data_IF_399701439562
#
_entry.id   IF_399701439562
#
_cell.length_a   1.000
_cell.length_b   1.000
_cell.length_c   1.000
_cell.angle_alpha   90.00
_cell.angle_beta   90.00
_cell.angle_gamma   90.00
#
_symmetry.space_group_name_H-M   'P 1'
#
loop_
_entity.id
_entity.type
_entity.pdbx_description
1 polymer ?
#
# COMPACT_ATOMS: atom_id res chain seq x y z
N UNK A 1 -6.56 -17.25 5.92
CA UNK A 1 -6.80 -17.66 4.36
C UNK A 1 -7.63 -16.73 3.58
N UNK A 2 -6.83 -16.58 2.47
CA UNK A 2 -7.88 -15.71 1.82
C UNK A 2 -8.92 -16.84 1.33
N UNK A 3 -10.48 -16.64 0.41
CA UNK A 3 -11.34 -17.22 0.17
C UNK A 3 -10.93 -17.08 -1.50
N UNK A 4 -10.47 -18.69 -2.23
CA UNK A 4 -10.34 -19.17 -2.75
C UNK A 4 -11.13 -19.32 -4.27
N UNK A 5 -12.38 -19.53 -3.53
CA UNK A 5 -13.88 -18.95 -4.82
C UNK A 5 -13.45 -17.80 -4.82
N UNK A 6 -13.51 -16.60 -4.00
CA UNK A 6 -13.78 -15.38 -4.99
C UNK A 6 -12.74 -15.40 -5.73
N UNK A 7 -11.43 -15.97 -4.90
CA UNK A 7 -10.26 -15.26 -5.97
C UNK A 7 -10.65 -15.76 -7.52
N UNK A 8 -11.24 -16.69 -7.67
CA UNK A 8 -11.24 -17.49 -9.02
C UNK A 8 -12.66 -17.02 -9.20
N UNK A 9 -13.85 -16.75 -9.09
CA UNK A 9 -14.58 -15.22 -9.51
C UNK A 9 -14.49 -14.27 -10.13
N UNK A 10 -13.73 -13.59 -9.29
CA UNK A 10 -12.90 -12.32 -10.08
C UNK A 10 -11.59 -12.48 -10.91
N UNK A 11 -10.76 -13.52 -11.35
CA UNK A 11 -10.38 -13.85 -12.49
C UNK A 11 -11.52 -14.41 -13.65
N UNK A 12 -11.94 -15.09 -13.42
CA UNK A 12 -13.28 -15.42 -14.41
C UNK A 12 -13.91 -13.82 -14.86
N UNK A 13 -14.45 -13.14 -13.84
CA UNK A 13 -14.95 -11.63 -14.06
C UNK A 13 -14.19 -10.89 -15.15
N UNK A 14 -12.52 -11.23 -14.86
CA UNK A 14 -11.39 -9.82 -15.16
C UNK A 14 -11.57 -10.73 -17.02
N UNK A 15 -12.18 -12.04 -17.53
CA UNK A 15 -12.17 -11.92 -18.85
C UNK A 15 -12.93 -11.35 -19.38
N UNK A 16 -14.42 -10.76 -18.75
CA UNK A 16 -15.45 -9.68 -19.27
C UNK A 16 -15.51 -8.78 -18.65
N UNK A 17 -14.27 -7.79 -18.36
CA UNK A 17 -14.74 -6.72 -17.18
C UNK A 17 -13.07 -6.44 -17.04
N UNK A 18 -13.24 -4.92 -16.59
CA UNK A 18 -11.75 -4.09 -16.57
C UNK A 18 -11.34 -4.67 -15.07
N UNK A 19 -10.07 -5.37 -14.99
CA UNK A 19 -10.10 -6.06 -13.73
C UNK A 19 -8.98 -4.54 -13.01
N UNK A 20 -9.14 -4.50 -11.81
CA UNK A 20 -8.45 -3.64 -10.78
C UNK A 20 -7.58 -4.38 -9.40
N UNK A 21 -6.77 -4.09 -9.83
CA UNK A 21 -5.90 -4.09 -8.70
C UNK A 21 -4.74 -3.94 -7.86
N UNK A 22 -5.24 -3.93 -6.48
CA UNK A 22 -4.65 -2.80 -5.67
C UNK A 22 -3.47 -4.07 -5.01
N UNK A 23 -2.25 -3.32 -4.35
CA UNK A 23 -1.37 -3.96 -4.01
C UNK A 23 -0.74 -3.34 -2.23
N UNK A 24 -1.83 -3.67 -1.40
CA UNK A 24 -2.19 -3.51 -0.27
C UNK A 24 -1.65 -4.55 0.86
N UNK A 25 -0.95 -4.04 1.61
CA UNK A 25 -0.15 -4.94 2.25
C UNK A 25 -1.40 -5.43 3.16
N UNK A 26 -1.16 -6.30 4.59
CA UNK A 26 -2.79 -7.09 4.95
C UNK A 26 -2.95 -6.29 6.05
N UNK A 27 -1.27 -5.36 6.77
CA UNK A 27 -1.87 -4.36 8.19
C UNK A 27 -2.05 -2.89 7.35
N UNK A 28 -2.13 -2.87 5.84
CA UNK A 28 -2.77 -1.50 5.20
C UNK A 28 -4.11 -0.87 5.68
N UNK A 29 -4.34 0.04 5.45
CA UNK A 29 -5.35 0.60 4.98
C UNK A 29 -5.22 1.79 3.99
N UNK A 30 -6.97 1.56 3.41
CA UNK A 30 -6.82 2.42 1.98
C UNK A 30 -8.39 3.39 2.24
N UNK A 31 -8.56 4.91 1.95
CA UNK A 31 -9.49 5.25 2.08
C UNK A 31 -10.72 4.90 1.35
N UNK A 32 -11.83 4.95 2.31
CA UNK A 32 -12.99 3.83 1.64
C UNK A 32 -13.61 4.41 0.83
N UNK A 33 -13.34 5.87 -0.01
CA UNK A 33 -13.76 5.75 -1.56
C UNK A 33 -13.21 5.80 -2.76
N UNK A 34 -12.02 6.30 -2.03
CA UNK A 34 -10.63 5.97 -3.04
C UNK A 34 -10.77 4.33 -4.38
N UNK A 35 -11.05 3.67 -3.73
CA UNK A 35 -11.46 2.27 -4.54
C UNK A 35 -12.59 2.26 -5.78
N UNK A 36 -13.40 3.30 -5.48
CA UNK A 36 -14.80 3.50 -5.56
C UNK A 36 -14.13 4.60 -6.70
N UNK A 37 -13.29 5.58 -7.00
CA UNK A 37 -13.18 6.35 -7.51
C UNK A 37 -12.12 6.08 -8.35
N UNK A 38 -11.40 5.14 -7.98
CA UNK A 38 -9.76 4.07 -9.11
C UNK A 38 -11.39 3.66 -10.13
N UNK A 39 -11.82 2.42 -9.48
CA UNK A 39 -13.03 1.84 -10.13
C UNK A 39 -13.70 2.18 -11.32
N UNK A 40 -14.47 3.52 -11.21
CA UNK A 40 -15.37 3.87 -12.05
C UNK A 40 -14.33 5.10 -13.19
N UNK A 41 -13.30 5.16 -12.76
CA UNK A 41 -12.06 6.26 -13.38
C UNK A 41 -11.24 4.70 -14.51
N UNK A 42 -11.07 3.61 -14.20
CA UNK A 42 -11.10 2.88 -14.69
C UNK A 42 -12.18 2.16 -15.59
N UNK A 43 -13.20 2.23 -15.49
CA UNK A 43 -14.40 1.64 -16.50
C UNK A 43 -14.82 2.53 -17.09
N UNK A 44 -14.26 3.95 -17.07
CA UNK A 44 -14.94 5.20 -18.18
C UNK A 44 -13.54 5.10 -19.07
N UNK A 45 -12.32 4.38 -18.38
CA UNK A 45 -11.22 5.09 -19.32
C UNK A 45 -10.45 3.72 -20.34
N UNK A 46 -10.91 2.33 -19.57
CA UNK A 46 -10.15 1.42 -20.21
C UNK A 46 -11.93 0.28 -20.51
N UNK A 47 -12.88 0.74 -20.46
CA UNK A 47 -13.91 -0.17 -20.56
C UNK A 47 -14.63 0.42 -21.80
N UNK A 48 -14.76 1.60 -21.97
CA UNK A 48 -15.30 2.45 -22.98
C UNK A 48 -14.98 2.03 -24.35
N UNK A 49 -13.83 1.59 -24.57
CA UNK A 49 -12.97 1.19 -25.33
C UNK A 49 -13.50 -0.24 -26.37
N UNK A 50 -13.24 -0.77 -24.97
CA UNK A 50 -13.72 -2.43 -25.52
C UNK A 50 -15.18 -2.67 -26.29
N UNK A 51 -15.77 -1.50 -26.20
CA UNK A 51 -17.16 -1.47 -26.53
C UNK A 51 -17.00 -1.00 -28.24
N UNK A 52 -15.89 0.02 -28.09
CA UNK A 52 -15.70 0.51 -29.89
C UNK A 52 -14.90 -0.73 -30.36
N UNK A 53 -14.20 -1.83 -30.09
CA UNK A 53 -13.48 -2.43 -30.34
C UNK A 53 -14.24 -3.84 -30.92
N UNK A 54 -15.58 -4.00 -30.40
CA UNK A 54 -16.43 -4.98 -30.94
C UNK A 54 -16.92 -5.05 -32.43
N UNK A 55 -16.93 -3.71 -32.72
CA UNK A 55 -17.01 -2.93 -34.15
C UNK A 55 -16.25 -3.32 -34.60
N UNK A 56 -14.19 -3.12 -34.67
CA UNK A 56 -13.52 -3.22 -35.54
C UNK A 56 -12.49 -4.21 -35.25
N UNK A 57 -12.19 -5.82 -35.67
CA UNK A 57 -11.84 -6.80 -35.15
C UNK A 57 -10.16 -6.62 -35.32
N UNK A 58 -9.87 -6.12 -36.09
CA UNK A 58 -8.02 -5.75 -36.53
C UNK A 58 -7.46 -4.61 -35.15
N UNK A 59 -8.46 -4.36 -33.93
CA UNK A 59 -8.29 -3.80 -33.20
C UNK A 59 -7.77 -4.50 -31.34
N UNK A 60 -7.95 -5.78 -31.79
CA UNK A 60 -8.00 -6.54 -30.40
C UNK A 60 -7.02 -6.59 -29.59
N UNK A 61 -6.05 -6.12 -30.33
CA UNK A 61 -4.46 -6.42 -30.08
C UNK A 61 -3.81 -5.37 -29.53
N UNK A 62 -4.69 -4.64 -28.77
CA UNK A 62 -3.97 -3.31 -28.05
C UNK A 62 -4.30 -4.02 -26.70
N UNK A 63 -3.02 -4.13 -26.14
CA UNK A 63 -3.06 -4.42 -24.52
C UNK A 63 -2.89 -2.93 -24.40
N UNK A 64 -3.98 -2.38 -22.85
CA UNK A 64 -4.06 -1.42 -22.27
C UNK A 64 -3.92 -1.31 -20.87
N UNK A 65 -3.16 -0.38 -20.15
CA UNK A 65 -3.32 -0.60 -18.67
C UNK A 65 -3.43 0.64 -18.04
N UNK A 66 -3.67 0.78 -17.07
CA UNK A 66 -3.94 2.59 -16.30
C UNK A 66 -3.01 1.63 -14.62
N UNK A 67 -2.13 2.46 -14.34
CA UNK A 67 -1.33 2.61 -12.75
C UNK A 67 -1.93 3.50 -12.28
N UNK A 68 -2.47 3.55 -11.16
CA UNK A 68 -3.19 4.92 -9.99
C UNK A 68 -1.76 4.51 -9.54
N UNK A 69 -1.51 5.88 -8.95
CA UNK A 69 -0.61 6.14 -7.92
C UNK A 69 -0.92 7.14 -6.84
N UNK A 70 -0.91 6.91 -5.24
CA UNK A 70 -0.72 8.25 -4.69
C UNK A 70 0.89 8.48 -3.67
N UNK A 71 0.98 9.99 -3.91
CA UNK A 71 2.05 10.70 -3.69
C UNK A 71 1.64 10.56 -1.90
N UNK A 72 0.96 10.68 -1.42
CA UNK A 72 0.26 11.12 0.23
C UNK A 72 -0.03 9.86 0.86
N UNK A 73 0.76 9.70 2.11
CA UNK A 73 0.13 8.40 2.95
C UNK A 73 0.36 9.43 4.16
N UNK A 74 -0.74 8.45 5.16
CA UNK A 74 0.06 8.40 6.64
C UNK A 74 0.83 7.25 6.91
N UNK A 75 1.82 7.19 7.29
CA UNK A 75 2.54 5.68 7.94
C UNK A 75 2.47 5.70 9.29
N UNK A 76 1.67 4.50 9.98
CA UNK A 76 1.19 4.56 11.25
C UNK A 76 2.74 3.45 11.79
N UNK A 77 3.46 3.52 12.38
CA UNK A 77 4.39 3.00 13.56
C UNK A 77 4.06 2.30 14.46
N UNK A 78 4.01 0.82 14.64
CA UNK A 78 3.70 0.07 16.05
C UNK A 78 4.49 0.46 17.22
N UNK A 79 5.50 1.07 17.02
CA UNK A 79 6.40 1.68 18.24
C UNK A 79 5.87 2.96 18.31
N UNK A 80 5.81 4.03 19.81
CA UNK A 80 5.68 5.46 19.76
C UNK A 80 6.75 6.01 20.19
N UNK A 81 7.70 6.72 19.33
CA UNK A 81 8.80 7.27 19.88
C UNK A 81 9.08 8.66 20.59
N UNK A 82 7.98 9.27 21.38
CA UNK A 82 7.20 9.85 21.96
C UNK A 82 6.87 9.37 23.46
N UNK A 83 6.23 8.43 23.34
CA UNK A 83 5.39 7.77 24.42
C UNK A 83 5.65 6.40 24.57
N UNK A 84 6.88 6.05 24.88
CA UNK A 84 6.81 4.20 25.11
C UNK A 84 5.81 3.77 25.75
N UNK A 85 4.96 4.38 26.36
CA UNK A 85 3.67 4.10 27.16
C UNK A 85 2.59 3.75 26.25
N UNK A 86 2.65 4.19 25.11
CA UNK A 86 1.88 4.72 24.40
C UNK A 86 1.28 3.23 23.76
N UNK A 87 -0.19 3.20 23.37
CA UNK A 87 -0.90 1.77 22.99
C UNK A 87 -1.35 1.71 21.64
N UNK A 88 -0.97 3.13 21.12
CA UNK A 88 -2.14 3.74 19.94
C UNK A 88 -0.93 3.54 18.73
N UNK A 89 0.15 3.22 18.82
CA UNK A 89 1.50 3.89 18.13
C UNK A 89 1.93 5.02 17.86
N UNK A 90 2.32 5.38 16.46
CA UNK A 90 2.14 7.04 16.11
C UNK A 90 2.05 6.78 14.80
N UNK A 91 1.44 8.29 14.45
CA UNK A 91 1.45 8.39 13.17
C UNK A 91 2.48 9.66 12.54
N UNK A 92 2.51 9.57 11.02
CA UNK A 92 3.18 11.02 10.94
C UNK A 92 2.80 10.85 9.03
N UNK A 93 2.76 11.98 8.75
CA UNK A 93 2.00 12.18 7.13
C UNK A 93 3.42 11.79 6.28
N UNK A 94 3.21 11.71 5.25
CA UNK A 94 4.57 11.48 4.34
C UNK A 94 4.10 11.80 2.99
N UNK A 95 4.93 12.06 2.13
CA UNK A 95 5.03 13.26 0.38
C UNK A 95 6.15 12.65 0.01
N UNK A 96 5.63 11.92 -0.70
CA UNK A 96 7.00 11.23 -1.69
C UNK A 96 6.89 11.32 -3.21
N UNK A 97 6.26 12.51 -4.23
CA UNK A 97 6.07 12.56 -4.83
C UNK A 97 6.94 11.98 -6.17
N UNK A 98 8.02 11.93 -5.53
CA UNK A 98 9.10 11.01 -6.93
C UNK A 98 8.40 9.53 -6.82
N UNK A 99 7.55 8.58 -6.24
CA UNK A 99 7.32 7.25 -6.88
C UNK A 99 6.05 7.06 -5.63
N UNK A 100 5.74 5.79 -6.31
CA UNK A 100 3.85 5.52 -5.87
C UNK A 100 4.26 4.66 -4.49
N UNK A 101 3.60 4.81 -3.59
CA UNK A 101 3.78 4.31 -2.22
C UNK A 101 3.20 2.73 -3.06
N UNK A 102 3.50 1.63 -2.19
CA UNK A 102 2.74 0.23 -2.26
C UNK A 102 1.66 0.24 -2.05
N UNK A 103 1.38 0.77 -0.68
CA UNK A 103 -0.39 0.74 -0.53
C UNK A 103 -0.94 1.25 -1.16
N UNK A 104 -0.60 2.53 -1.73
CA UNK A 104 -1.45 3.49 -2.81
C UNK A 104 -1.24 3.09 -4.13
N UNK A 105 -0.73 1.73 -4.89
CA UNK A 105 -0.54 1.52 -5.78
C UNK A 105 -1.52 0.29 -6.54
N UNK A 106 -2.53 1.22 -7.40
CA UNK A 106 -3.53 -0.15 -7.83
C UNK A 106 -3.14 0.57 -9.34
N UNK A 107 -3.60 -1.16 -10.00
CA UNK A 107 -3.31 -1.20 -11.54
C UNK A 107 -4.84 -1.82 -12.07
N UNK A 108 -5.20 -0.99 -13.07
CA UNK A 108 -6.12 -1.51 -13.93
C UNK A 108 -5.59 -2.16 -15.57
N UNK A 109 -5.99 -2.90 -15.34
CA UNK A 109 -6.25 -3.66 -16.79
C UNK A 109 -7.57 -3.84 -17.72
N UNK A 110 -7.12 -3.33 -19.32
CA UNK A 110 -8.32 -3.70 -19.81
C UNK A 110 -8.27 -5.14 -20.43
N UNK A 111 -9.85 -5.72 -20.53
CA UNK A 111 -9.95 -7.45 -20.71
C UNK A 111 -8.99 -7.55 -22.01
N UNK A 112 -8.65 -8.91 -21.19
CA UNK A 112 -7.08 -9.46 -22.22
C UNK A 112 -6.07 -8.48 -21.80
N UNK A 113 -5.46 -7.96 -21.08
CA UNK A 113 -4.15 -7.07 -20.79
C UNK A 113 -3.91 -7.67 -19.47
N UNK A 114 -2.61 -8.10 -19.32
CA UNK A 114 -2.22 -8.83 -18.37
C UNK A 114 -0.81 -7.85 -16.77
N UNK A 115 -0.46 -8.42 -16.16
CA UNK A 115 0.33 -7.20 -15.75
C UNK A 115 2.05 -7.56 -16.37
N UNK A 116 1.91 -8.85 -17.33
CA UNK A 116 3.19 -9.41 -18.15
C UNK A 116 3.15 -7.56 -19.12
N UNK A 117 2.27 -7.50 -19.60
CA UNK A 117 2.07 -6.14 -20.24
C UNK A 117 2.75 -5.08 -19.97
N UNK A 118 2.90 -4.94 -18.46
CA UNK A 118 3.44 -3.83 -18.38
C UNK A 118 4.95 -3.75 -18.40
N UNK A 119 5.36 -2.60 -18.48
CA UNK A 119 7.30 -2.60 -18.60
C UNK A 119 7.86 -2.50 -17.23
N UNK A 120 7.15 -2.93 -15.91
CA UNK A 120 7.75 -3.22 -14.77
C UNK A 120 6.91 -3.58 -13.91
N UNK A 121 7.37 -4.30 -12.97
CA UNK A 121 6.18 -4.49 -11.66
C UNK A 121 7.38 -4.09 -10.15
N UNK A 122 7.92 -3.82 -10.54
CA UNK A 122 8.39 -2.91 -9.23
C UNK A 122 8.53 -1.37 -9.27
N UNK A 123 7.67 -1.26 -7.91
CA UNK A 123 7.22 -0.55 -7.70
C UNK A 123 7.89 1.25 -7.74
N UNK A 124 9.06 0.90 -7.45
CA UNK A 124 10.03 2.01 -7.39
C UNK A 124 10.65 2.52 -8.79
N UNK A 125 10.47 1.94 -10.24
CA UNK A 125 10.63 1.90 -10.68
C UNK A 125 9.72 2.86 -12.03
N UNK A 126 8.37 2.88 -11.50
CA UNK A 126 7.46 3.17 -11.97
C UNK A 126 7.46 4.44 -12.91
N UNK A 127 7.35 5.69 -11.79
CA UNK A 127 7.48 7.19 -12.66
C UNK A 127 8.76 6.96 -13.50
N UNK A 128 9.39 6.43 -13.62
CA UNK A 128 10.69 6.28 -14.31
C UNK A 128 10.55 5.66 -15.97
N UNK A 129 9.65 4.32 -15.66
CA UNK A 129 9.06 3.82 -16.38
C UNK A 129 7.87 4.03 -17.50
N UNK A 130 7.25 4.30 -17.01
CA UNK A 130 5.95 4.65 -17.48
C UNK A 130 5.45 6.41 -17.09
N UNK A 131 5.19 6.33 -18.06
CA UNK A 131 4.62 7.99 -18.26
C UNK A 131 3.37 8.51 -17.73
N UNK A 132 3.62 9.52 -16.98
CA UNK A 132 1.75 10.26 -16.58
C UNK A 132 1.04 10.67 -17.54
N UNK A 133 -0.22 10.11 -17.27
CA UNK A 133 -1.24 10.28 -18.16
C UNK A 133 -1.77 11.69 -18.30
N UNK A 134 -2.06 11.74 -20.12
CA UNK A 134 -2.40 12.94 -20.22
C UNK A 134 -3.52 13.16 -21.01
N UNK A 135 -4.38 14.15 -21.44
CA UNK A 135 -6.11 13.65 -22.11
C UNK A 135 -5.29 13.92 -22.95
N UNK A 136 -4.30 13.82 -23.82
CA UNK A 136 -4.09 14.37 -25.34
C UNK A 136 -2.78 13.17 -25.92
N UNK A 137 -2.01 13.00 -25.54
CA UNK A 137 -0.80 11.71 -25.91
C UNK A 137 -1.34 10.88 -25.36
N UNK A 138 -1.45 10.63 -24.03
CA UNK A 138 -1.53 9.58 -22.82
C UNK A 138 -2.38 9.07 -22.70
N UNK A 139 -3.65 8.77 -22.79
CA UNK A 139 -4.57 8.13 -22.44
C UNK A 139 -5.07 7.16 -21.71
N UNK A 140 -3.74 5.67 -22.40
CA UNK A 140 -3.33 4.65 -21.86
C UNK A 140 -2.14 4.46 -22.10
N UNK A 141 -1.92 3.27 -20.60
CA UNK A 141 -0.34 2.88 -20.47
C UNK A 141 0.53 3.80 -20.00
N UNK A 142 -0.55 4.28 -18.97
CA UNK A 142 -0.16 5.65 -18.23
C UNK A 142 0.06 5.53 -16.68
N UNK A 143 1.09 6.27 -15.64
CA UNK A 143 0.44 6.23 -14.53
C UNK A 143 -0.27 7.82 -14.35
N UNK A 144 -1.57 7.49 -13.80
CA UNK A 144 -2.38 8.69 -13.00
C UNK A 144 -1.84 8.55 -11.52
N UNK A 145 -1.14 9.80 -11.12
CA UNK A 145 -1.09 10.33 -9.73
C UNK A 145 -3.20 10.55 -9.19
N UNK A 146 -3.26 9.93 -7.95
CA UNK A 146 -4.86 10.35 -7.47
C UNK A 146 -4.30 11.16 -6.89
N UNK A 147 -5.24 12.37 -7.01
CA UNK A 147 -5.74 13.65 -6.53
C UNK A 147 -6.92 13.42 -5.50
N UNK A 148 -6.41 13.25 -4.24
CA UNK A 148 -7.15 12.79 -2.82
C UNK A 148 -8.65 14.36 -2.72
N UNK A 149 -8.43 15.19 -3.68
CA UNK A 149 -9.08 16.29 -3.80
C UNK A 149 -9.22 17.46 -1.88
N UNK A 150 -9.95 17.17 -1.08
CA UNK A 150 -10.04 17.57 -0.30
C UNK A 150 -9.37 16.88 1.00
N UNK A 151 -8.94 15.62 0.86
CA UNK A 151 -8.59 14.55 1.55
C UNK A 151 -7.16 14.73 1.68
N UNK A 152 -6.21 15.03 2.21
CA UNK A 152 -4.92 15.02 1.97
C UNK A 152 -3.96 13.64 2.34
N UNK A 153 -5.11 12.34 3.05
CA UNK A 153 -4.57 11.20 2.94
C UNK A 153 -5.52 10.22 3.10
N UNK A 154 -5.07 9.21 1.50
CA UNK A 154 -6.05 8.96 1.22
C UNK A 154 -5.76 6.68 1.43
N UNK A 155 -4.09 6.92 2.09
CA UNK A 155 -3.43 5.53 2.24
C UNK A 155 -2.64 5.54 3.63
N UNK A 156 -3.23 4.29 4.33
CA UNK A 156 -2.10 4.29 5.80
C UNK A 156 -1.53 3.23 5.18
N UNK A 157 -0.16 3.64 5.57
CA UNK A 157 0.75 2.11 5.20
C UNK A 157 1.36 1.88 6.77
N UNK A 158 1.51 0.81 7.07
CA UNK A 158 1.86 0.27 8.70
C UNK A 158 3.46 -0.47 8.22
N UNK A 159 3.93 0.41 9.53
CA UNK A 159 5.48 -0.06 9.74
C UNK A 159 5.22 -0.81 10.87
N UNK A 160 5.50 -2.20 11.00
CA UNK A 160 5.03 -3.00 11.72
C UNK A 160 6.44 -4.16 11.58
N UNK A 161 6.60 -5.12 12.62
CA UNK A 161 7.13 -6.66 12.38
C UNK A 161 7.25 -7.13 11.23
N UNK A 162 6.15 -7.21 10.68
CA UNK A 162 6.19 -8.09 9.52
C UNK A 162 6.51 -7.13 8.13
N UNK A 163 6.39 -5.98 8.18
CA UNK A 163 7.47 -4.58 7.27
C UNK A 163 8.09 -5.33 5.96
N UNK A 164 8.06 -6.41 4.83
CA UNK A 164 9.22 -6.47 4.11
C UNK A 164 10.79 -5.48 4.34
N UNK A 165 10.58 -4.24 4.56
CA UNK A 165 11.80 -2.94 4.45
C UNK A 165 11.82 -3.24 5.79
N UNK A 166 11.17 -2.86 7.18
CA UNK A 166 11.57 -2.67 8.44
C UNK A 166 12.14 -1.17 8.85
N UNK A 167 11.84 -0.60 7.70
CA UNK A 167 12.60 0.81 7.60
C UNK A 167 11.16 1.58 8.26
N UNK A 168 11.62 2.23 9.73
CA UNK A 168 11.13 2.72 11.09
C UNK A 168 10.23 1.99 11.77
N UNK A 169 10.71 1.23 11.98
CA UNK A 169 10.12 -0.15 12.84
C UNK A 169 10.99 -0.03 14.13
N UNK A 170 12.09 -0.35 14.58
CA UNK A 170 12.92 0.79 14.97
C UNK A 170 12.69 2.27 15.27
N UNK A 171 12.31 2.96 15.87
CA UNK A 171 12.39 4.56 15.85
C UNK A 171 14.31 5.06 16.04
N UNK A 172 15.07 5.34 14.74
CA UNK A 172 15.88 5.88 14.89
C UNK A 172 15.63 7.05 15.69
N UNK A 173 16.40 7.53 16.81
CA UNK A 173 16.50 9.21 17.38
C UNK A 173 16.19 10.05 16.21
N UNK A 174 16.42 9.96 15.49
CA UNK A 174 16.22 10.94 13.70
C UNK A 174 14.66 11.68 13.03
N UNK A 175 14.02 10.30 14.06
CA UNK A 175 12.45 11.03 13.94
C UNK A 175 12.41 12.61 15.08
N UNK A 176 12.22 14.09 13.95
CA UNK A 176 12.14 14.58 14.89
C UNK A 176 11.09 15.44 15.58
N UNK A 177 10.77 14.85 16.69
CA UNK A 177 10.18 15.04 17.81
C UNK A 177 9.25 16.44 17.82
N UNK A 178 8.79 17.05 16.59
CA UNK A 178 8.34 18.10 16.92
C UNK A 178 7.00 17.91 17.23
N UNK A 179 6.55 18.61 18.34
CA UNK A 179 5.46 18.72 19.26
C UNK A 179 4.30 18.78 18.03
N UNK A 180 4.18 19.90 17.42
CA UNK A 180 3.12 19.79 16.04
C UNK A 180 2.52 18.82 15.44
N UNK A 181 3.98 17.46 15.60
CA UNK A 181 3.06 16.37 15.18
C UNK A 181 2.47 15.34 16.07
N UNK A 182 3.05 15.90 17.55
CA UNK A 182 1.98 15.26 18.33
C UNK A 182 1.11 15.69 18.53
N UNK A 183 0.49 17.01 18.27
CA UNK A 183 -0.74 17.64 18.73
C UNK A 183 -1.29 17.24 17.56
N UNK A 184 -0.97 16.86 16.11
CA UNK A 184 -1.59 16.69 15.08
C UNK A 184 -1.70 15.10 15.48
N UNK A 185 -1.62 14.25 15.80
CA UNK A 185 -1.55 12.94 15.76
C UNK A 185 -2.54 12.58 16.65
N UNK A 186 -3.54 13.46 17.76
CA UNK A 186 -5.04 13.25 18.35
C UNK A 186 -5.86 13.33 17.41
N UNK A 187 -5.91 14.77 16.93
CA UNK A 187 -6.98 15.04 15.80
C UNK A 187 -6.88 14.22 14.27
N UNK A 188 -5.65 13.64 14.14
CA UNK A 188 -5.43 12.59 12.69
C UNK A 188 -6.16 11.50 13.31
N UNK A 189 -5.80 11.15 14.40
CA UNK A 189 -6.59 9.67 14.73
C UNK A 189 -8.30 9.55 14.92
N UNK A 190 -8.46 11.02 15.12
CA UNK A 190 -10.13 11.02 15.58
C UNK A 190 -10.77 11.31 13.93
N UNK A 191 -10.22 12.06 13.67
CA UNK A 191 -10.63 12.92 12.51
C UNK A 191 -10.05 12.54 10.89
N UNK A 192 -9.48 11.98 10.94
CA UNK A 192 -8.83 11.08 9.34
C UNK A 192 -8.59 9.83 9.40
N UNK A 193 -8.17 8.72 10.84
CA UNK A 193 -8.40 7.75 10.75
C UNK A 193 -9.47 6.63 10.78
N UNK A 194 -9.72 7.09 11.86
CA UNK A 194 -11.46 6.56 12.73
C UNK A 194 -12.35 6.72 11.15
N UNK A 195 -12.69 8.13 10.65
CA UNK A 195 -13.32 8.67 9.54
C UNK A 195 -13.41 7.87 8.18
N UNK A 196 -12.55 8.04 8.04
CA UNK A 196 -12.14 8.23 6.59
C UNK A 196 -11.67 6.10 6.04
N UNK A 197 -10.94 5.73 7.01
CA UNK A 197 -10.37 4.41 6.79
C UNK A 197 -11.02 3.22 7.77
N UNK A 198 -11.94 3.48 8.97
CA UNK A 198 -12.88 2.63 9.79
C UNK A 198 -11.59 1.64 10.13
N UNK A 199 -10.79 2.33 10.82
CA UNK A 199 -9.90 2.09 11.64
C UNK A 199 -9.96 2.52 12.94
N UNK A 200 -10.66 2.22 13.90
CA UNK A 200 -10.47 2.66 15.31
C UNK A 200 -9.29 2.71 16.04
N UNK A 201 -8.99 3.56 17.27
CA UNK A 201 -7.55 3.38 18.33
C UNK A 201 -8.20 1.96 18.99
N UNK A 202 -9.30 1.34 19.38
CA UNK A 202 -9.53 0.30 19.78
C UNK A 202 -9.41 -1.16 19.11
N UNK A 203 -9.88 -1.11 18.02
CA UNK A 203 -9.12 -2.09 16.73
C UNK A 203 -7.67 -2.27 16.90
N UNK A 204 -6.55 -0.78 16.71
CA UNK A 204 -5.30 -0.92 16.54
C UNK A 204 -4.43 -1.05 18.07
N UNK A 205 -5.13 -1.11 18.95
CA UNK A 205 -4.93 -1.67 20.47
C UNK A 205 -4.80 -2.86 20.35
N UNK A 206 -5.71 -3.83 19.87
CA UNK A 206 -6.21 -5.20 20.03
C UNK A 206 -5.09 -5.56 18.75
N UNK A 207 -5.18 -5.09 17.83
CA UNK A 207 -3.98 -5.82 16.92
C UNK A 207 -2.26 -5.93 17.71
N UNK A 208 -2.04 -4.36 18.35
CA UNK A 208 -0.88 -4.33 19.43
C UNK A 208 -0.85 -5.29 20.11
N UNK A 209 -2.09 -5.58 20.91
CA UNK A 209 -1.67 -6.55 21.53
C UNK A 209 -1.45 -8.08 20.81
N UNK A 210 -2.24 -8.66 19.66
CA UNK A 210 -1.84 -9.86 19.39
C UNK A 210 -0.06 -9.70 18.93
N UNK A 211 0.07 -8.83 18.50
CA UNK A 211 1.64 -8.42 18.11
C UNK A 211 2.21 -8.93 19.54
N UNK A 212 2.08 -7.99 20.49
CA UNK A 212 3.03 -8.13 21.92
C UNK A 212 3.18 -9.99 22.18
N UNK A 213 2.38 -10.20 22.07
CA UNK A 213 2.21 -11.84 23.01
C UNK A 213 2.19 -12.85 21.89
N UNK A 214 2.81 -12.59 20.36
CA UNK A 214 3.45 -13.47 19.14
C UNK A 214 4.68 -12.54 19.01
N UNK A 215 5.40 -11.52 19.16
CA UNK A 215 6.12 -11.10 18.64
C UNK A 215 7.88 -12.00 18.30
N UNK A 216 7.68 -12.86 19.39
CA UNK A 216 8.84 -13.52 18.67
C UNK A 216 8.17 -14.89 17.98
N UNK A 217 7.48 -15.19 17.72
CA UNK A 217 7.28 -15.98 16.63
C UNK A 217 7.31 -15.50 15.19
N UNK A 218 6.57 -14.21 15.38
CA UNK A 218 6.62 -13.14 14.02
C UNK A 218 7.64 -12.92 13.59
N UNK A 219 8.77 -12.55 14.59
CA UNK A 219 10.47 -11.91 14.27
C UNK A 219 10.98 -13.45 13.34
N UNK A 220 10.49 -14.53 13.97
CA UNK A 220 11.40 -15.73 14.02
C UNK A 220 10.59 -16.16 12.36
N UNK A 221 9.81 -15.68 12.36
CA UNK A 221 8.86 -15.89 10.97
C UNK A 221 9.47 -14.99 9.97
N UNK A 222 9.66 -13.87 9.77
CA UNK A 222 9.68 -12.95 9.16
C UNK A 222 11.30 -13.41 8.61
N UNK A 223 12.46 -13.57 9.57
CA UNK A 223 13.56 -13.93 9.48
C UNK A 223 13.77 -15.19 8.57
N UNK A 224 13.07 -15.93 8.57
CA UNK A 224 12.79 -17.61 8.72
C UNK A 224 12.09 -17.63 6.66
N UNK A 225 11.41 -16.44 6.83
CA UNK A 225 10.64 -16.51 5.80
C UNK A 225 10.72 -15.06 4.40
N UNK A 226 10.62 -14.23 4.93
CA UNK A 226 10.76 -12.93 4.32
C UNK A 226 12.47 -12.72 4.04
N UNK A 227 13.07 -13.22 4.77
CA UNK A 227 14.38 -12.90 4.68
C UNK A 227 15.12 -14.16 4.57
N UNK A 228 14.52 -15.28 4.16
CA UNK A 228 14.99 -16.44 3.63
C UNK A 228 16.40 -16.39 2.93
N UNK A 229 15.63 -15.94 1.53
CA UNK A 229 16.69 -15.69 0.42
C UNK A 229 17.27 -14.20 0.35
N UNK A 230 18.46 -14.04 0.76
CA UNK A 230 18.95 -12.82 1.10
C UNK A 230 19.32 -12.07 0.05
N UNK A 231 19.25 -12.92 -1.31
CA UNK A 231 19.28 -11.98 -2.38
C UNK A 231 18.41 -11.32 -3.06
N UNK A 232 16.75 -11.40 -2.57
CA UNK A 232 15.50 -10.87 -3.45
C UNK A 232 14.66 -10.07 -2.62
N UNK A 233 14.79 -10.50 -1.37
CA UNK A 233 13.49 -9.51 -0.91
C UNK A 233 14.16 -8.97 0.61
N UNK A 234 14.59 -9.29 1.44
CA UNK A 234 15.22 -8.85 2.52
C UNK A 234 16.71 -7.88 2.53
N UNK A 235 16.84 -6.86 2.99
CA UNK A 235 17.91 -6.21 2.70
C UNK A 235 18.59 -6.15 4.10
N UNK A 236 20.08 -6.57 4.02
CA UNK A 236 20.88 -6.72 4.98
C UNK A 236 20.56 -5.54 6.37
N UNK A 237 20.05 -4.77 6.19
CA UNK A 237 20.06 -3.90 7.41
C UNK A 237 18.25 -3.88 8.27
N UNK A 238 17.55 -4.86 7.42
CA UNK A 238 16.58 -5.54 7.62
C UNK A 238 16.33 -6.30 8.66
N UNK A 239 17.53 -7.62 8.26
CA UNK A 239 18.03 -8.13 8.97
C UNK A 239 18.32 -8.08 10.26
N UNK A 240 19.15 -7.00 10.20
CA UNK A 240 19.94 -6.72 11.42
C UNK A 240 18.69 -6.16 12.24
N UNK A 241 17.95 -5.27 11.83
CA UNK A 241 16.96 -4.83 12.41
C UNK A 241 15.69 -5.80 12.86
N UNK A 242 15.60 -7.00 12.20
CA UNK A 242 14.69 -8.26 13.30
C UNK A 242 15.35 -8.74 14.30
N UNK A 243 16.68 -8.84 13.64
CA UNK A 243 17.47 -9.53 15.06
C UNK A 243 17.93 -8.86 16.26
N UNK A 244 18.12 -7.20 16.48
CA UNK A 244 18.08 -6.62 17.42
C UNK A 244 16.75 -6.79 17.94
N UNK A 245 15.43 -6.96 17.42
CA UNK A 245 14.00 -6.24 18.25
C UNK A 245 13.99 -7.81 18.20
N UNK A 246 14.13 -9.05 18.23
CA UNK A 246 14.40 -10.68 18.52
C UNK A 246 15.08 -10.65 19.95
N UNK A 247 16.42 -9.65 20.17
CA UNK A 247 17.33 -9.78 21.51
C UNK A 247 16.27 -9.05 22.25
N UNK A 248 16.20 -7.96 21.95
CA UNK A 248 14.88 -6.80 22.94
C UNK A 248 13.79 -7.53 23.81
N UNK A 249 13.18 -8.17 22.62
CA UNK A 249 11.74 -9.12 23.16
C UNK A 249 12.12 -10.20 24.46
N UNK A 250 13.32 -11.10 23.76
CA UNK A 250 14.06 -11.76 25.17
C UNK A 250 14.36 -11.39 26.26
N UNK A 251 14.66 -10.32 26.35
CA UNK A 251 15.19 -9.50 27.24
C UNK A 251 14.07 -9.34 28.58
N UNK A 252 12.72 -8.81 27.91
CA UNK A 252 11.62 -8.72 28.83
C UNK A 252 10.19 -9.47 28.77
N UNK A 253 10.84 -10.88 28.18
CA UNK A 253 9.92 -12.23 28.55
C UNK A 253 10.49 -12.81 29.19
#
# INVERSE_FOLDING_TARGET
MGDLAKIQDYQAAAKSHVLVQTRLDADDSIFRDMMKNVQQQAARTLGAQAEEHRYNPLSFNIKQYRVFCTEHHVEWGYFNPWDPKSDKGHLFGVSQPEFCVTAGLTYAYQVGTTSADMPTRAHNKMSQLIKQCDNVKYKHNCIERIDAGDYKWIMIRSRTPTSTAMQGVIPTQKVKKSMEWQNLQETTWATVIEQNFNVSPQSVWKLRMVFKQNMQHILKDALKGQCAKREFTCKDSAIQALEKLMEEVKKHS
#
